data_IF_710240643134
#
_entry.id   IF_710240643134
#
_cell.length_a   1.000
_cell.length_b   1.000
_cell.length_c   1.000
_cell.angle_alpha   90.00
_cell.angle_beta   90.00
_cell.angle_gamma   90.00
#
_symmetry.space_group_name_H-M   'P 1'
#
loop_
_entity.id
_entity.type
_entity.pdbx_description
1 polymer ?
#
# COMPACT_ATOMS: atom_id res chain seq x y z
N UNK A 1 -10.79 17.44 48.71
CA UNK A 1 -9.78 17.59 47.75
C UNK A 1 -9.45 16.15 46.84
N UNK A 2 -9.50 16.25 46.18
CA UNK A 2 -9.73 14.84 45.15
C UNK A 2 -11.03 14.54 44.32
N UNK A 3 -11.30 15.06 43.25
CA UNK A 3 -12.70 14.62 42.40
C UNK A 3 -11.58 13.74 41.22
N UNK A 4 -12.38 12.59 41.41
CA UNK A 4 -11.80 11.80 39.91
C UNK A 4 -12.68 11.91 38.67
N UNK A 5 -12.30 12.04 37.30
CA UNK A 5 -13.34 12.39 36.05
C UNK A 5 -12.91 11.44 35.32
N UNK A 6 -13.26 9.81 35.19
CA UNK A 6 -12.95 9.30 34.05
C UNK A 6 -13.53 9.93 32.39
N UNK A 7 -13.32 10.05 31.86
CA UNK A 7 -13.83 10.42 30.20
C UNK A 7 -13.70 9.13 29.53
N UNK A 8 -14.94 8.99 29.38
CA UNK A 8 -14.98 7.46 28.41
C UNK A 8 -14.94 8.07 26.34
N UNK A 9 -13.95 7.69 25.93
CA UNK A 9 -13.98 7.83 24.18
C UNK A 9 -14.67 7.22 23.57
N UNK A 10 -15.42 8.43 23.23
CA UNK A 10 -16.61 7.98 22.30
C UNK A 10 -15.93 8.39 20.47
N UNK A 11 -16.20 7.26 19.78
CA UNK A 11 -15.78 7.35 18.63
C UNK A 11 -16.79 7.88 17.97
N UNK A 12 -16.97 9.04 17.39
CA UNK A 12 -17.77 9.61 16.32
C UNK A 12 -17.31 9.42 14.70
N UNK A 13 -17.50 8.88 13.91
CA UNK A 13 -17.13 8.88 12.42
C UNK A 13 -18.28 9.73 12.21
N UNK A 14 -17.88 10.25 10.49
CA UNK A 14 -18.32 11.74 10.15
C UNK A 14 -18.00 11.33 8.51
N UNK A 15 -19.15 11.03 7.88
CA UNK A 15 -19.39 11.04 6.24
C UNK A 15 -19.28 11.75 5.55
N UNK A 16 -18.60 12.17 4.69
CA UNK A 16 -18.47 13.38 3.64
C UNK A 16 -18.21 13.00 2.70
N UNK A 17 -18.40 12.17 1.36
CA UNK A 17 -18.69 12.01 0.07
C UNK A 17 -18.76 13.57 -0.98
N UNK A 18 -18.35 13.57 -1.61
CA UNK A 18 -17.92 14.75 -2.75
C UNK A 18 -17.97 13.58 -4.22
N UNK A 19 -19.19 13.86 -4.68
CA UNK A 19 -19.34 13.33 -6.02
C UNK A 19 -19.03 14.42 -7.26
N UNK A 20 -18.20 13.77 -7.95
CA UNK A 20 -18.29 14.57 -9.37
C UNK A 20 -18.70 13.87 -10.89
N UNK A 21 -19.70 14.56 -11.59
CA UNK A 21 -20.25 13.70 -12.77
C UNK A 21 -18.64 13.88 -13.44
N UNK A 22 -18.81 13.82 -14.61
CA UNK A 22 -18.21 13.86 -16.37
C UNK A 22 -18.24 14.02 -17.03
N UNK A 23 -18.01 15.01 -17.71
CA UNK A 23 -17.78 15.17 -19.19
C UNK A 23 -16.76 15.13 -20.17
N UNK A 24 -16.12 14.05 -20.71
CA UNK A 24 -14.89 14.16 -21.56
C UNK A 24 -14.18 14.75 -22.95
N UNK A 25 -13.06 14.83 -22.80
CA UNK A 25 -12.18 14.79 -23.99
C UNK A 25 -12.13 16.02 -24.95
N UNK A 26 -11.38 16.06 -25.36
CA UNK A 26 -10.30 16.48 -26.51
C UNK A 26 -9.19 17.37 -26.43
N UNK A 27 -7.96 16.91 -26.72
CA UNK A 27 -7.24 17.01 -27.92
C UNK A 27 -5.56 17.57 -27.85
N UNK A 28 -4.80 16.74 -28.78
CA UNK A 28 -3.31 16.93 -28.87
C UNK A 28 -2.23 18.06 -29.37
N UNK A 29 -1.57 17.92 -28.68
CA UNK A 29 -0.16 19.01 -28.92
C UNK A 29 -0.28 20.04 -29.81
N UNK A 30 -0.39 21.47 -28.91
CA UNK A 30 0.44 22.72 -29.45
C UNK A 30 0.94 23.62 -28.24
N UNK A 31 1.69 24.20 -27.90
CA UNK A 31 2.05 25.13 -26.86
C UNK A 31 1.54 26.21 -27.55
N UNK A 32 0.28 26.76 -27.54
CA UNK A 32 -0.06 27.84 -27.58
C UNK A 32 0.04 29.04 -26.24
N UNK A 33 -0.10 30.61 -26.14
CA UNK A 33 0.07 31.07 -25.18
C UNK A 33 -1.38 30.95 -24.09
N UNK A 34 -0.42 31.53 -23.12
CA UNK A 34 -1.75 31.60 -21.47
C UNK A 34 -3.68 31.75 -22.25
N UNK A 35 -4.45 30.95 -22.30
CA UNK A 35 -5.57 31.24 -22.49
C UNK A 35 -6.46 30.98 -21.26
N UNK A 36 -6.93 31.91 -20.76
CA UNK A 36 -7.99 32.28 -19.78
C UNK A 36 -8.39 31.33 -18.59
N UNK A 37 -7.85 31.18 -17.96
CA UNK A 37 -8.12 29.79 -16.44
C UNK A 37 -9.60 29.87 -16.87
N UNK A 38 -10.72 29.18 -16.91
CA UNK A 38 -11.93 29.36 -16.33
C UNK A 38 -12.15 29.03 -14.94
N UNK A 39 -12.37 30.05 -14.82
CA UNK A 39 -12.44 30.24 -12.93
C UNK A 39 -13.93 29.24 -13.00
N UNK A 40 -13.82 28.26 -12.89
CA UNK A 40 -14.61 26.91 -12.10
C UNK A 40 -15.15 27.91 -10.88
N UNK A 41 -16.21 27.49 -10.71
CA UNK A 41 -16.82 28.41 -9.71
C UNK A 41 -16.69 27.64 -8.62
N UNK A 42 -15.22 27.76 -7.63
CA UNK A 42 -15.23 27.73 -6.33
C UNK A 42 -16.50 27.82 -5.90
N UNK A 43 -17.27 26.20 -5.66
CA UNK A 43 -18.60 26.42 -4.31
C UNK A 43 -18.06 26.93 -3.03
N UNK A 44 -18.90 28.06 -2.46
CA UNK A 44 -18.12 28.23 -1.21
C UNK A 44 -18.40 27.68 -0.30
N UNK A 45 -17.03 27.52 0.27
CA UNK A 45 -16.96 26.57 1.59
C UNK A 45 -16.96 27.05 2.57
N UNK A 46 -17.94 26.25 3.39
CA UNK A 46 -18.48 27.01 4.57
C UNK A 46 -17.36 26.83 5.66
N UNK A 47 -16.69 27.55 6.69
CA UNK A 47 -16.04 27.31 7.61
C UNK A 47 -16.36 26.00 8.57
N UNK A 48 -15.67 25.35 9.15
CA UNK A 48 -16.00 24.54 10.71
C UNK A 48 -16.37 25.80 11.51
N UNK A 49 -17.56 25.56 12.51
CA UNK A 49 -17.83 26.04 13.09
C UNK A 49 -16.65 25.96 14.28
N UNK A 50 -15.64 26.33 14.29
CA UNK A 50 -14.69 26.52 15.45
C UNK A 50 -14.27 28.00 16.31
N UNK A 51 -14.24 27.20 17.59
CA UNK A 51 -13.64 28.34 18.68
C UNK A 51 -12.37 29.44 17.88
N UNK A 52 -12.61 31.05 17.60
CA UNK A 52 -11.73 31.52 16.76
C UNK A 52 -10.54 31.99 17.58
N UNK A 53 -10.43 31.78 18.86
CA UNK A 53 -9.29 32.32 19.57
C UNK A 53 -8.30 31.12 19.56
N UNK A 54 -8.00 29.87 18.76
CA UNK A 54 -6.54 29.13 18.77
C UNK A 54 -6.46 29.41 16.98
N UNK A 55 -5.35 30.02 17.25
CA UNK A 55 -4.62 29.69 15.82
C UNK A 55 -4.69 28.73 14.63
N UNK A 56 -4.66 27.48 15.34
CA UNK A 56 -4.57 26.37 14.72
C UNK A 56 -6.18 26.13 14.28
N UNK A 57 -6.84 26.20 15.02
CA UNK A 57 -8.54 26.10 14.72
C UNK A 57 -8.83 27.06 13.52
N UNK A 58 -8.21 28.16 13.56
CA UNK A 58 -8.58 29.40 12.52
C UNK A 58 -7.95 29.21 10.89
N UNK A 59 -6.61 28.44 11.99
CA UNK A 59 -6.04 28.04 9.95
C UNK A 59 -6.52 26.72 9.80
N UNK A 60 -7.20 25.54 10.51
CA UNK A 60 -8.21 24.60 10.05
C UNK A 60 -9.04 24.69 9.75
N UNK A 61 -9.58 25.67 9.45
CA UNK A 61 -11.17 26.21 9.64
C UNK A 61 -12.23 26.04 8.71
N UNK A 62 -10.83 24.96 7.48
CA UNK A 62 -11.64 24.71 5.71
C UNK A 62 -10.76 23.31 5.85
N UNK A 63 -10.94 22.31 6.89
CA UNK A 63 -10.06 21.15 7.01
C UNK A 63 -8.63 20.63 6.49
N UNK A 64 -8.42 19.40 7.10
CA UNK A 64 -6.63 19.56 6.70
C UNK A 64 -6.94 18.89 5.17
N UNK A 65 -5.70 19.34 4.51
CA UNK A 65 -5.55 18.69 3.11
C UNK A 65 -5.56 17.59 2.66
N UNK A 66 -5.32 16.43 3.83
CA UNK A 66 -5.45 15.10 3.84
C UNK A 66 -5.11 14.04 5.51
N UNK A 67 -5.89 13.40 5.53
CA UNK A 67 -5.95 12.77 6.67
C UNK A 67 -6.08 11.09 6.47
N UNK A 68 -5.71 10.44 5.21
CA UNK A 68 -6.44 9.65 5.22
C UNK A 68 -5.44 8.63 4.22
N UNK A 69 -4.73 8.04 4.61
CA UNK A 69 -3.50 6.84 4.40
C UNK A 69 -3.75 5.49 5.02
N UNK A 70 -3.84 5.36 5.76
CA UNK A 70 -4.95 4.24 6.66
C UNK A 70 -5.48 3.89 6.25
N UNK A 71 -5.87 2.20 6.02
CA UNK A 71 -6.98 1.57 5.72
C UNK A 71 -6.32 0.11 6.51
N UNK A 72 -7.51 -0.20 7.14
CA UNK A 72 -7.88 -1.33 8.15
C UNK A 72 -8.34 -2.51 7.23
N UNK A 73 -8.08 -3.55 6.97
CA UNK A 73 -8.54 -4.85 5.65
C UNK A 73 -9.16 -5.71 6.51
N UNK A 74 -9.61 -6.91 5.90
CA UNK A 74 -9.88 -7.94 6.82
C UNK A 74 -8.89 -8.24 7.85
N UNK A 75 -7.94 -8.76 7.56
CA UNK A 75 -7.09 -9.84 8.12
C UNK A 75 -5.58 -8.82 7.48
N UNK A 76 -5.42 -7.45 7.78
CA UNK A 76 -4.70 -7.06 7.30
C UNK A 76 -4.43 -5.61 7.80
N UNK A 77 -3.16 -4.20 7.79
CA UNK A 77 -3.72 -2.91 7.53
C UNK A 77 -2.90 -2.83 6.54
N UNK A 78 -3.08 -1.15 6.20
CA UNK A 78 -2.17 -0.59 4.96
C UNK A 78 -2.00 0.71 5.11
N UNK A 79 -1.00 1.32 4.60
CA UNK A 79 -0.79 2.41 4.39
C UNK A 79 -0.64 2.78 2.31
N UNK A 80 -1.89 3.74 2.29
CA UNK A 80 -1.69 3.84 0.61
C UNK A 80 -1.45 4.90 0.19
N UNK A 81 -0.53 5.35 -0.81
CA UNK A 81 0.00 6.34 -1.62
C UNK A 81 -0.86 7.04 -2.40
N UNK A 82 -1.59 7.71 -1.94
CA UNK A 82 -2.48 8.35 -3.56
C UNK A 82 -1.90 8.74 -4.58
N UNK A 83 -0.51 8.91 -5.04
CA UNK A 83 0.39 10.12 -5.63
C UNK A 83 0.80 8.28 -6.39
N UNK A 84 1.38 7.34 -6.29
CA UNK A 84 1.90 6.28 -6.67
C UNK A 84 1.07 5.38 -7.24
N UNK A 85 -0.01 5.68 -6.82
CA UNK A 85 -1.74 4.26 -6.57
C UNK A 85 -1.36 3.16 -6.31
N UNK A 86 0.06 3.06 -5.19
CA UNK A 86 0.17 1.65 -4.22
C UNK A 86 0.33 1.79 -3.23
N UNK A 87 0.14 0.40 -2.52
CA UNK A 87 0.60 0.94 -1.07
C UNK A 87 1.83 1.54 -0.51
N UNK A 88 2.05 2.35 0.29
CA UNK A 88 3.31 2.62 1.41
C UNK A 88 3.87 1.53 1.80
N UNK A 89 3.10 0.66 2.80
CA UNK A 89 3.25 -0.46 3.15
C UNK A 89 1.97 -1.14 3.52
N UNK A 90 2.20 -2.63 3.50
CA UNK A 90 1.07 -3.59 4.33
C UNK A 90 2.05 -3.80 5.29
N UNK A 91 0.87 -4.00 6.50
CA UNK A 91 1.59 -4.78 7.52
C UNK A 91 0.23 -6.33 8.00
N UNK A 92 0.62 -7.19 8.16
CA UNK A 92 0.20 -8.76 8.48
C UNK A 92 0.53 -8.94 10.08
N UNK A 93 -0.21 -9.86 10.63
CA UNK A 93 -0.06 -10.60 11.51
C UNK A 93 -0.16 -11.97 11.41
N UNK A 94 0.93 -13.07 11.76
CA UNK A 94 0.61 -14.16 11.39
C UNK A 94 0.85 -15.47 12.64
N UNK A 95 0.45 -16.27 12.75
CA UNK A 95 0.66 -17.35 14.11
C UNK A 95 -0.19 -18.60 13.35
N UNK A 96 0.25 -19.38 13.73
CA UNK A 96 0.11 -20.76 13.73
C UNK A 96 -1.42 -21.40 13.33
N UNK A 97 -1.75 -20.53 14.36
CA UNK A 97 -3.45 -20.76 14.38
C UNK A 97 -4.54 -20.62 13.29
N UNK A 98 -3.48 -19.44 12.50
CA UNK A 98 -4.68 -18.88 11.50
C UNK A 98 -4.05 -19.35 10.50
N UNK A 99 -3.17 -20.09 9.94
CA UNK A 99 -2.67 -20.98 8.59
C UNK A 99 -3.02 -22.48 8.75
N UNK A 100 -4.72 -22.77 9.57
CA UNK A 100 -5.36 -23.94 9.24
C UNK A 100 -5.53 -24.05 7.64
N UNK A 101 -4.95 -23.77 6.75
CA UNK A 101 -5.37 -23.85 5.04
C UNK A 101 -6.05 -25.51 5.06
N UNK A 102 -7.04 -25.68 5.91
CA UNK A 102 -7.45 -27.22 6.08
C UNK A 102 -9.05 -27.49 5.02
N UNK A 103 -9.47 -25.99 4.96
CA UNK A 103 -10.64 -25.88 3.73
C UNK A 103 -9.94 -25.51 2.58
N UNK A 104 -9.83 -26.26 1.78
CA UNK A 104 -9.28 -25.83 0.02
C UNK A 104 -10.42 -24.68 -0.41
N UNK A 105 -9.18 -23.36 -0.02
CA UNK A 105 -9.58 -21.99 -1.01
C UNK A 105 -9.90 -22.90 -2.44
N UNK A 106 -11.17 -21.91 -2.84
CA UNK A 106 -11.73 -21.98 -3.84
C UNK A 106 -11.07 -21.01 -4.60
N UNK A 107 -10.06 -21.32 -5.48
CA UNK A 107 -8.85 -20.39 -6.26
C UNK A 107 -9.80 -19.95 -7.37
N UNK A 108 -10.64 -20.53 -8.07
CA UNK A 108 -11.98 -20.28 -9.16
C UNK A 108 -12.29 -18.83 -8.97
N UNK A 109 -12.53 -18.32 -7.78
CA UNK A 109 -13.24 -17.58 -7.19
C UNK A 109 -12.16 -15.79 -7.30
N UNK A 110 -10.82 -16.38 -7.61
CA UNK A 110 -9.74 -14.95 -8.28
C UNK A 110 -10.60 -13.93 -8.54
N UNK A 111 -10.35 -13.03 -8.38
CA UNK A 111 -10.98 -12.09 -8.71
C UNK A 111 -10.19 -10.54 -8.36
N UNK A 112 -9.23 -9.83 -9.07
CA UNK A 112 -8.65 -8.56 -8.53
C UNK A 112 -9.92 -7.34 -8.94
N UNK A 113 -9.89 -6.29 -7.65
CA UNK A 113 -10.83 -5.83 -7.97
C UNK A 113 -10.53 -4.12 -7.20
N UNK A 114 -10.80 -3.35 -7.72
CA UNK A 114 -10.77 -1.96 -6.84
C UNK A 114 -11.03 -1.36 -5.71
N UNK A 115 -10.17 -0.59 -4.95
CA UNK A 115 -10.53 -0.27 -3.59
C UNK A 115 -11.64 0.72 -3.71
N UNK A 116 -13.41 0.48 -2.76
CA UNK A 116 -14.12 1.20 -3.41
C UNK A 116 -13.76 2.25 -2.08
N UNK A 117 -12.85 2.25 -1.02
CA UNK A 117 -12.66 3.09 0.18
C UNK A 117 -11.99 4.70 -0.14
N UNK A 118 -11.24 4.49 -2.05
CA UNK A 118 -10.27 4.90 -2.33
C UNK A 118 -11.11 5.94 -3.16
N UNK A 119 -10.85 7.39 -3.35
CA UNK A 119 -11.87 8.32 -4.59
C UNK A 119 -11.39 7.88 -6.23
N UNK A 120 -12.11 7.63 -6.91
CA UNK A 120 -11.59 6.95 -7.71
C UNK A 120 -10.57 7.61 -8.76
N UNK A 121 -9.91 8.99 -8.64
CA UNK A 121 -9.12 9.75 -9.04
C UNK A 121 -7.56 9.16 -8.62
N UNK A 122 -7.93 8.85 -7.00
CA UNK A 122 -6.33 8.32 -6.69
C UNK A 122 -6.55 6.72 -6.25
N UNK A 123 -6.98 5.92 -7.38
CA UNK A 123 -6.75 4.40 -6.96
C UNK A 123 -6.59 4.00 -8.31
N UNK A 124 -5.85 2.70 -7.97
CA UNK A 124 -5.55 2.08 -9.64
C UNK A 124 -6.65 1.43 -10.02
N UNK A 125 -6.74 0.86 -11.18
CA UNK A 125 -8.15 0.10 -11.52
C UNK A 125 -7.09 -1.20 -12.51
N UNK A 126 -7.79 -2.64 -13.16
CA UNK A 126 -7.54 -3.48 -13.44
C UNK A 126 -6.70 -3.11 -14.86
N UNK A 127 -7.46 -1.89 -15.31
CA UNK A 127 -6.99 -1.53 -16.86
C UNK A 127 -5.42 -0.94 -16.72
N UNK A 128 -4.65 -0.34 -15.55
CA UNK A 128 -3.43 0.02 -15.29
C UNK A 128 -2.25 -1.08 -15.44
N UNK A 129 -2.71 -2.30 -15.03
CA UNK A 129 -2.06 -3.42 -15.28
C UNK A 129 -2.44 -3.89 -16.60
N UNK A 130 -2.70 -4.42 -16.95
CA UNK A 130 -3.02 -5.01 -18.13
C UNK A 130 -2.29 -4.18 -19.55
N UNK A 131 -1.84 -5.72 -20.05
CA UNK A 131 -0.41 -5.21 -21.40
C UNK A 131 0.56 -4.52 -20.85
N UNK A 132 0.72 -3.85 -19.42
CA UNK A 132 1.77 -3.48 -18.72
C UNK A 132 2.98 -3.71 -18.64
N UNK A 133 3.03 -5.35 -18.97
CA UNK A 133 4.44 -6.32 -18.88
C UNK A 133 4.61 -6.52 -17.35
N UNK A 134 3.79 -6.13 -16.22
CA UNK A 134 4.00 -6.38 -14.70
C UNK A 134 3.07 -7.03 -14.63
N UNK A 135 2.96 -7.96 -13.42
CA UNK A 135 2.07 -8.42 -12.71
C UNK A 135 1.06 -7.50 -11.41
N UNK A 136 0.43 -7.75 -11.29
CA UNK A 136 -0.38 -7.34 -9.69
C UNK A 136 0.30 -7.81 -8.62
N UNK A 137 1.70 -7.65 -7.88
CA UNK A 137 1.94 -8.36 -7.64
C UNK A 137 1.62 -8.07 -5.96
N UNK A 138 1.11 -8.98 -5.10
CA UNK A 138 0.47 -8.76 -3.72
C UNK A 138 1.56 -8.45 -2.91
N UNK A 139 1.38 -6.98 -1.89
CA UNK A 139 1.93 -7.01 -0.42
C UNK A 139 1.84 -7.89 0.34
N UNK A 140 1.11 -7.51 0.62
CA UNK A 140 -0.16 -8.91 1.78
C UNK A 140 -0.36 -10.08 0.89
N UNK A 141 0.80 -11.14 1.09
CA UNK A 141 0.65 -12.21 -0.02
C UNK A 141 -0.96 -13.17 0.13
N UNK A 142 -1.81 -13.56 -0.71
CA UNK A 142 -2.79 -14.46 -0.35
C UNK A 142 -2.46 -15.52 0.13
N UNK A 143 -1.48 -16.19 0.19
CA UNK A 143 -1.20 -17.80 0.85
C UNK A 143 -0.89 -17.19 2.13
N UNK A 144 -1.10 -16.01 2.74
CA UNK A 144 -0.86 -15.81 4.40
C UNK A 144 -2.38 -15.72 4.80
N UNK A 145 -3.10 -16.01 4.04
CA UNK A 145 -4.43 -15.38 4.64
C UNK A 145 -5.30 -16.60 3.85
N UNK A 146 -4.73 -17.95 3.90
CA UNK A 146 -5.28 -19.07 3.49
C UNK A 146 -6.46 -19.25 4.54
N UNK A 147 -6.21 -19.22 5.43
CA UNK A 147 -7.74 -20.08 6.58
C UNK A 147 -8.95 -19.57 6.61
N UNK A 148 -8.91 -18.42 5.62
CA UNK A 148 -10.31 -17.79 5.29
C UNK A 148 -10.64 -17.65 3.68
N UNK A 149 -11.26 -18.26 3.28
CA UNK A 149 -11.94 -17.43 2.11
C UNK A 149 -11.99 -16.45 1.44
N UNK A 150 -12.42 -15.98 3.24
CA UNK A 150 -12.97 -14.40 2.82
C UNK A 150 -11.70 -13.53 2.72
N UNK A 151 -10.85 -13.73 3.59
CA UNK A 151 -9.70 -12.88 3.92
C UNK A 151 -8.65 -13.20 2.57
N UNK A 152 -8.46 -14.33 1.82
CA UNK A 152 -8.09 -14.81 0.90
C UNK A 152 -7.80 -13.81 -0.30
N UNK A 153 -9.32 -13.99 -0.29
CA UNK A 153 -10.15 -12.81 -1.77
C UNK A 153 -10.18 -11.61 -1.41
N UNK A 154 -9.98 -10.73 0.14
CA UNK A 154 -9.71 -9.62 0.18
C UNK A 154 -8.38 -9.03 0.29
N UNK A 155 -7.58 -10.24 0.18
CA UNK A 155 -5.67 -9.71 -0.54
C UNK A 155 -5.93 -9.46 -1.97
N UNK A 156 -6.83 -9.87 -2.92
CA UNK A 156 -6.74 -9.05 -4.51
C UNK A 156 -7.41 -7.94 -4.73
N UNK A 157 -8.10 -7.16 -3.51
CA UNK A 157 -8.13 -5.42 -3.39
C UNK A 157 -6.43 -5.38 -4.51
N UNK A 158 -6.67 -4.32 -5.67
CA UNK A 158 -5.50 -3.60 -5.55
C UNK A 158 -5.15 -2.39 -4.61
N UNK A 159 -5.84 -1.66 -4.19
CA UNK A 159 -4.79 -1.26 -3.02
C UNK A 159 -4.21 -1.98 -2.36
N UNK A 160 -3.84 -2.84 -2.52
CA UNK A 160 -2.98 -4.33 -1.94
C UNK A 160 -1.69 -4.46 -2.64
N UNK A 161 -1.75 -3.71 -4.19
CA UNK A 161 -1.20 -4.18 -5.39
C UNK A 161 -0.20 -3.61 -5.58
N UNK A 162 1.32 -4.03 -6.36
CA UNK A 162 2.12 -2.80 -6.55
C UNK A 162 2.68 -3.26 -8.06
N UNK A 163 3.18 -2.98 -9.28
CA UNK A 163 3.51 -3.47 -10.49
C UNK A 163 5.01 -4.02 -9.94
N UNK A 164 4.85 -5.43 -10.20
CA UNK A 164 6.29 -6.51 -9.66
C UNK A 164 6.16 -6.76 -10.98
N UNK A 165 7.82 -7.16 -11.40
CA UNK A 165 8.36 -8.23 -12.55
C UNK A 165 7.87 -9.79 -12.47
N UNK A 166 7.34 -10.38 -13.23
CA UNK A 166 6.70 -11.42 -13.62
C UNK A 166 7.43 -12.36 -13.19
N UNK A 167 8.64 -12.75 -14.12
CA UNK A 167 9.37 -13.91 -14.57
C UNK A 167 10.63 -13.42 -13.79
N UNK A 168 11.30 -14.48 -13.02
CA UNK A 168 12.55 -14.15 -12.00
C UNK A 168 12.07 -13.35 -10.77
N UNK A 169 11.16 -12.61 -10.21
CA UNK A 169 10.85 -11.89 -9.28
C UNK A 169 9.74 -12.29 -8.32
N UNK A 170 8.76 -11.56 -8.93
CA UNK A 170 7.27 -11.80 -8.03
C UNK A 170 6.80 -13.66 -7.99
N UNK A 171 6.87 -14.14 -9.40
CA UNK A 171 6.70 -15.73 -9.32
C UNK A 171 7.80 -16.46 -8.77
N UNK A 172 8.66 -16.37 -8.31
CA UNK A 172 10.56 -16.89 -8.34
C UNK A 172 10.89 -16.31 -6.88
N UNK A 173 11.87 -15.48 -7.36
CA UNK A 173 13.06 -14.71 -6.45
C UNK A 173 11.75 -14.42 -4.62
N UNK A 174 10.80 -13.58 -4.96
CA UNK A 174 9.60 -12.62 -4.03
C UNK A 174 8.94 -13.95 -3.58
N UNK A 175 8.20 -15.03 -4.36
CA UNK A 175 7.70 -15.97 -3.50
C UNK A 175 8.78 -16.77 -2.56
N UNK A 176 9.79 -16.73 -3.04
CA UNK A 176 10.90 -17.88 -1.92
C UNK A 176 10.98 -17.31 -1.27
N UNK A 177 10.64 -15.91 -0.77
CA UNK A 177 11.03 -14.89 0.46
C UNK A 177 9.44 -14.90 1.39
N UNK A 178 8.40 -15.09 0.50
CA UNK A 178 6.88 -15.48 1.38
C UNK A 178 6.93 -16.70 1.78
N UNK A 179 7.49 -17.60 1.13
CA UNK A 179 7.65 -18.82 1.85
C UNK A 179 8.25 -18.76 3.01
N UNK A 180 9.55 -17.85 2.99
CA UNK A 180 10.12 -18.08 4.08
C UNK A 180 9.52 -17.74 4.99
N UNK A 181 9.08 -16.30 4.94
CA UNK A 181 8.75 -15.65 6.20
C UNK A 181 7.33 -16.53 6.64
N UNK A 182 6.80 -17.31 5.49
CA UNK A 182 5.85 -18.05 6.24
C UNK A 182 5.71 -19.16 6.97
N UNK A 183 7.30 -19.74 7.03
CA UNK A 183 7.67 -20.59 7.71
C UNK A 183 8.06 -20.68 8.87
N UNK A 184 8.42 -19.23 9.17
CA UNK A 184 8.65 -18.51 10.59
C UNK A 184 7.24 -18.54 11.91
N UNK A 185 6.44 -19.15 11.05
CA UNK A 185 5.43 -19.61 11.99
C UNK A 185 5.76 -20.82 12.45
N UNK A 186 6.36 -21.21 12.43
CA UNK A 186 7.04 -22.42 12.74
C UNK A 186 7.52 -22.38 14.18
N UNK A 187 8.05 -21.78 14.23
CA UNK A 187 9.32 -21.42 15.22
C UNK A 187 9.06 -20.29 16.32
N UNK A 188 8.46 -19.04 15.79
CA UNK A 188 7.69 -18.39 16.59
C UNK A 188 6.38 -18.08 16.72
N UNK A 189 5.68 -17.96 17.74
CA UNK A 189 4.49 -17.73 18.13
C UNK A 189 3.55 -16.73 17.42
N UNK A 190 4.09 -15.73 17.10
CA UNK A 190 3.76 -14.41 16.20
C UNK A 190 4.79 -14.05 15.80
N UNK A 191 4.59 -13.90 14.38
CA UNK A 191 5.44 -13.41 13.06
C UNK A 191 4.43 -12.29 12.50
N UNK A 192 5.24 -10.88 12.53
CA UNK A 192 4.60 -9.80 12.21
C UNK A 192 5.58 -9.18 11.05
N UNK A 193 4.73 -8.93 9.84
CA UNK A 193 5.45 -8.63 8.59
C UNK A 193 4.39 -7.43 7.99
N UNK A 194 5.84 -6.43 7.58
CA UNK A 194 5.57 -5.13 6.93
C UNK A 194 6.54 -5.21 5.71
N UNK A 195 5.61 -5.05 4.29
CA UNK A 195 5.92 -5.23 3.63
C UNK A 195 5.62 -4.05 2.71
N UNK A 196 6.52 -3.43 1.67
CA UNK A 196 5.97 -1.91 0.52
C UNK A 196 7.32 -1.86 -0.27
N UNK A 197 6.84 -1.28 -1.21
CA UNK A 197 7.43 -0.21 -2.25
C UNK A 197 8.74 0.46 -2.09
N UNK A 198 9.91 0.34 -2.77
CA UNK A 198 11.04 1.47 -2.86
C UNK A 198 11.26 2.18 -4.11
N UNK A 199 11.76 3.53 -3.82
CA UNK A 199 12.09 4.20 -4.95
C UNK A 199 14.09 4.65 -4.63
N UNK A 200 14.66 3.75 -5.02
CA UNK A 200 15.77 4.00 -4.89
C UNK A 200 16.68 5.05 -5.50
N UNK A 201 17.38 5.97 -5.23
CA UNK A 201 18.09 6.85 -6.33
C UNK A 201 19.92 5.98 -6.73
N UNK A 202 19.83 6.17 -8.01
CA UNK A 202 21.29 5.99 -8.88
C UNK A 202 22.04 6.73 -8.97
N UNK A 203 23.14 6.68 -9.08
CA UNK A 203 24.27 7.94 -9.75
C UNK A 203 24.04 7.77 -11.16
N UNK A 204 23.78 8.61 -11.79
CA UNK A 204 24.14 9.09 -13.19
C UNK A 204 25.61 9.43 -13.74
N UNK A 205 26.05 9.51 -14.89
CA UNK A 205 27.47 9.37 -15.36
C UNK A 205 27.27 10.95 -15.35
N UNK A 206 26.86 11.45 -14.98
CA UNK A 206 26.75 13.17 -14.82
C UNK A 206 26.89 13.45 -13.25
N UNK A 207 27.34 12.41 -12.57
CA UNK A 207 27.63 12.69 -11.11
C UNK A 207 26.57 12.89 -9.93
N UNK A 208 25.45 13.10 -10.47
CA UNK A 208 23.91 13.30 -9.55
C UNK A 208 23.57 11.68 -9.67
N UNK A 209 22.27 11.54 -8.19
CA UNK A 209 21.67 11.23 -7.64
C UNK A 209 20.21 11.26 -8.34
N UNK A 210 19.54 10.41 -8.66
CA UNK A 210 18.28 10.43 -9.61
C UNK A 210 17.51 8.90 -9.07
N UNK A 211 16.22 9.55 -8.68
CA UNK A 211 15.29 8.44 -8.42
C UNK A 211 14.35 8.53 -10.18
N UNK A 212 14.33 7.64 -10.56
CA UNK A 212 13.80 7.25 -12.13
C UNK A 212 13.03 6.09 -11.98
N UNK A 213 11.96 5.78 -12.25
CA UNK A 213 10.75 4.76 -11.98
C UNK A 213 9.85 5.23 -13.29
N UNK A 214 9.18 3.72 -13.66
CA UNK A 214 8.09 3.82 -15.02
C UNK A 214 7.30 4.18 -14.30
N UNK A 215 6.00 4.39 -14.82
CA UNK A 215 4.73 4.77 -14.37
C UNK A 215 3.48 3.90 -15.47
N UNK A 216 3.12 3.52 -15.20
CA UNK A 216 2.22 2.23 -16.24
C UNK A 216 0.14 2.59 -16.37
N UNK A 217 -0.37 2.57 -17.31
CA UNK A 217 -1.94 2.96 -17.47
C UNK A 217 -2.20 4.23 -17.84
N UNK A 218 -3.60 3.83 -17.89
CA UNK A 218 -4.46 5.83 -17.67
C UNK A 218 -4.10 6.75 -16.40
N UNK A 219 -3.87 5.57 -15.42
CA UNK A 219 -4.04 6.78 -14.00
C UNK A 219 -1.90 6.48 -13.49
N UNK A 220 -1.07 6.75 -14.20
CA UNK A 220 -0.01 6.47 -13.95
C UNK A 220 0.38 5.86 -12.58
N UNK A 221 0.32 4.47 -12.16
CA UNK A 221 0.54 3.28 -11.66
C UNK A 221 2.36 3.32 -11.47
N UNK A 222 2.71 4.10 -10.33
CA UNK A 222 4.21 3.67 -10.18
C UNK A 222 4.45 2.40 -10.10
N UNK A 223 6.16 2.07 -10.87
CA UNK A 223 6.14 0.55 -10.71
C UNK A 223 7.82 0.84 -9.57
N UNK A 224 7.65 0.45 -8.86
CA UNK A 224 8.68 0.74 -7.83
C UNK A 224 9.94 0.12 -8.12
N UNK A 225 11.02 0.74 -7.58
CA UNK A 225 12.58 -0.04 -8.25
C UNK A 225 12.96 -1.22 -7.74
N UNK A 226 12.73 -1.42 -6.28
CA UNK A 226 12.60 -2.05 -5.47
C UNK A 226 11.51 -2.57 -4.22
N UNK A 227 11.56 -3.37 -3.62
CA UNK A 227 10.43 -3.86 -2.37
C UNK A 227 11.49 -4.36 -1.53
N UNK A 228 10.87 -3.69 -0.06
CA UNK A 228 11.07 -4.41 1.12
C UNK A 228 10.54 -5.06 1.97
N UNK A 229 10.57 -6.10 2.55
CA UNK A 229 9.85 -6.41 3.75
C UNK A 229 10.99 -6.96 4.91
N UNK A 230 9.97 -6.68 6.11
CA UNK A 230 10.28 -6.86 7.12
C UNK A 230 9.69 -7.87 8.54
N UNK A 231 10.06 -8.78 8.37
CA UNK A 231 9.70 -10.10 9.42
C UNK A 231 10.00 -9.69 11.30
N UNK A 232 9.11 -9.82 11.88
CA UNK A 232 9.22 -9.80 13.38
C UNK A 232 8.86 -11.22 14.22
N UNK A 233 9.91 -11.86 14.57
CA UNK A 233 9.59 -13.31 15.35
C UNK A 233 9.54 -12.88 16.66
N UNK A 234 8.05 -12.92 17.32
CA UNK A 234 8.04 -13.03 19.03
C UNK A 234 8.59 -14.33 19.33
N UNK A 235 8.74 -14.42 20.58
CA UNK A 235 8.96 -16.62 20.72
C UNK A 235 8.35 -16.03 21.73
N UNK A 236 8.27 -17.71 22.39
CA UNK A 236 7.38 -17.69 23.97
C UNK A 236 7.68 -17.28 24.80
N UNK A 237 8.87 -16.34 24.93
CA UNK A 237 9.36 -16.09 26.08
C UNK A 237 9.43 -14.46 26.02
N UNK A 238 8.40 -13.91 24.68
CA UNK A 238 8.54 -12.46 24.42
C UNK A 238 9.77 -11.64 24.12
N UNK A 239 10.97 -12.34 23.59
CA UNK A 239 11.80 -12.69 22.71
C UNK A 239 11.62 -11.86 21.23
N UNK A 240 12.33 -10.83 20.84
CA UNK A 240 11.84 -10.87 19.53
C UNK A 240 13.24 -11.02 18.27
N UNK A 241 13.33 -11.64 17.35
CA UNK A 241 13.89 -12.09 16.44
C UNK A 241 13.21 -10.98 15.23
N UNK A 242 14.35 -10.41 14.62
CA UNK A 242 14.04 -9.81 13.36
C UNK A 242 14.52 -9.63 12.19
N UNK A 243 14.02 -9.57 10.98
CA UNK A 243 14.95 -9.87 9.75
C UNK A 243 14.30 -8.59 8.21
N UNK A 244 14.95 -8.20 8.08
CA UNK A 244 15.12 -7.61 6.89
C UNK A 244 15.54 -7.55 5.85
N UNK A 245 14.26 -7.02 4.55
CA UNK A 245 14.92 -7.70 3.04
C UNK A 245 14.81 -6.55 1.81
N UNK A 246 15.84 -6.19 1.56
CA UNK A 246 15.63 -5.01 0.24
C UNK A 246 15.92 -6.16 -1.28
N UNK A 247 14.63 -6.50 -2.07
CA UNK A 247 14.94 -7.03 -3.09
C UNK A 247 14.66 -6.23 -4.51
N UNK A 248 15.10 -5.68 -5.57
CA UNK A 248 15.34 -5.19 -6.95
C UNK A 248 14.02 -5.82 -7.76
N UNK A 249 13.31 -4.95 -7.83
CA UNK A 249 11.95 -5.14 -8.64
C UNK A 249 12.30 -5.59 -10.12
N UNK A 250 13.43 -6.81 -10.56
CA UNK A 250 13.63 -7.00 -11.55
C UNK A 250 13.92 -8.72 -11.65
N UNK A 251 14.38 -9.20 -12.82
CA UNK A 251 14.60 -10.93 -12.77
C UNK A 251 15.99 -11.04 -11.86
N UNK A 252 16.13 -12.06 -10.82
CA UNK A 252 16.98 -12.32 -9.84
C UNK A 252 16.67 -14.09 -10.79
N UNK A 253 18.41 -13.94 -10.45
CA UNK A 253 18.75 -15.67 -10.83
C UNK A 253 18.59 -16.44 -9.63
N UNK A 254 17.98 -17.59 -10.17
CA UNK A 254 17.29 -18.99 -8.92
C UNK A 254 18.58 -19.20 -8.05
N UNK A 255 19.67 -19.14 -8.21
CA UNK A 255 20.80 -19.83 -7.71
C UNK A 255 21.21 -18.57 -6.60
N UNK A 256 20.63 -17.15 -6.43
CA UNK A 256 20.81 -16.41 -5.19
C UNK A 256 20.19 -17.09 -4.02
N UNK A 257 20.87 -16.54 -2.91
CA UNK A 257 20.63 -16.93 -1.68
C UNK A 257 19.73 -16.01 -1.15
N UNK A 258 18.20 -16.11 -0.34
CA UNK A 258 17.85 -14.78 0.12
C UNK A 258 18.87 -13.68 1.30
N UNK A 259 19.95 -14.70 1.84
CA UNK A 259 20.49 -13.87 2.18
C UNK A 259 21.55 -12.49 2.03
N UNK A 260 21.69 -12.39 0.62
CA UNK A 260 22.28 -11.70 -0.48
C UNK A 260 21.54 -10.65 -0.17
N UNK A 261 20.27 -10.41 0.24
CA UNK A 261 18.76 -9.14 -0.17
C UNK A 261 19.04 -8.68 1.75
N UNK A 262 19.34 -9.89 2.71
CA UNK A 262 19.42 -9.24 3.66
C UNK A 262 19.90 -7.48 3.95
N UNK A 263 19.28 -7.51 4.87
CA UNK A 263 20.05 -5.79 5.22
C UNK A 263 19.39 -5.37 6.57
N UNK A 264 20.48 -4.93 7.16
CA UNK A 264 20.15 -4.20 8.52
C UNK A 264 18.72 -3.23 9.28
N UNK A 265 18.32 -2.77 9.93
CA UNK A 265 17.05 -2.26 10.07
C UNK A 265 17.31 -0.53 10.36
N UNK A 266 18.47 -0.35 10.50
CA UNK A 266 19.11 1.30 10.95
C UNK A 266 19.89 1.59 9.91
N UNK A 267 19.66 1.12 8.55
CA UNK A 267 19.89 1.49 7.29
C UNK A 267 19.46 2.20 6.21
#
# INVERSE_FOLDING_TARGET
>A
MAFRNSFIAGAVGFFGGILYKDKRLQGMFGVKAADEFDTAIIDAVEPMGVDVEDPVSRTMQFGFPSYDTIRSRKSYVLSYDRRNRIPHWVFEHLSAEHFSCGEKINTSKRKYFEDDSLHPYFRSTNSDYEHSGFDKGHLAAAANHCGSQEYWADTFVLSNMAPQVGKGFNRSAWNKLERHVRKMVENYKNVYVVTGPLYMPRLQPDGKKYVIYQVIGPHDVAVPTHFFKVAVGEKENDEFDMEAYVMPNAPIDRGVPLKAFAVSIKN
#
